data_IF_972806547813
#
_entry.id   IF_972806547813
#
_cell.length_a   1.000
_cell.length_b   1.000
_cell.length_c   1.000
_cell.angle_alpha   90.00
_cell.angle_beta   90.00
_cell.angle_gamma   90.00
#
_symmetry.space_group_name_H-M   'P 1'
#
loop_
_entity.id
_entity.type
_entity.pdbx_description
1 polymer ?
#
# COMPACT_ATOMS: atom_id res chain seq x y z
N UNK A 1 -0.31 16.42 15.73
CA UNK A 1 0.90 15.20 15.63
C UNK A 1 -0.30 14.36 14.89
N UNK A 2 -0.67 13.79 13.96
CA UNK A 2 -1.17 12.60 13.56
C UNK A 2 0.12 11.56 13.11
N UNK A 3 0.04 10.59 14.33
CA UNK A 3 0.75 9.74 13.82
C UNK A 3 -0.06 8.52 12.84
N UNK A 4 0.05 8.65 12.25
CA UNK A 4 -0.58 7.68 11.22
C UNK A 4 0.81 6.23 11.46
N UNK A 5 -0.21 5.21 11.98
CA UNK A 5 0.71 3.64 12.43
C UNK A 5 1.58 3.68 10.93
N UNK A 6 2.78 3.85 11.22
CA UNK A 6 3.71 3.40 10.08
C UNK A 6 3.42 1.79 9.06
N UNK A 7 2.55 1.51 8.70
CA UNK A 7 2.43 0.55 7.99
C UNK A 7 3.78 -0.15 7.37
N UNK A 8 4.11 -1.20 7.38
CA UNK A 8 5.47 -1.92 7.37
C UNK A 8 5.45 -2.18 6.07
N UNK A 9 4.50 -2.19 5.33
CA UNK A 9 4.66 -2.33 4.14
C UNK A 9 3.92 -0.82 2.97
N UNK A 10 4.51 -0.54 1.92
CA UNK A 10 4.03 0.56 1.40
C UNK A 10 3.99 0.07 -0.01
N UNK A 11 2.84 1.06 -0.66
CA UNK A 11 2.97 0.79 -2.50
C UNK A 11 2.86 2.16 -3.26
N UNK A 12 3.13 1.23 -4.39
CA UNK A 12 3.25 2.54 -5.37
C UNK A 12 3.27 2.04 -6.47
N UNK A 13 2.54 3.40 -7.75
CA UNK A 13 2.40 2.43 -9.04
C UNK A 13 3.78 2.91 -9.61
N UNK A 14 3.98 2.24 -10.49
CA UNK A 14 5.07 2.02 -11.33
C UNK A 14 5.00 3.06 -12.30
N UNK A 15 5.82 3.24 -13.68
CA UNK A 15 5.58 3.98 -14.65
C UNK A 15 4.97 3.46 -16.04
N UNK A 16 4.67 1.62 -15.86
CA UNK A 16 4.15 0.80 -16.49
C UNK A 16 2.97 0.52 -15.84
N UNK A 17 2.26 1.47 -14.71
CA UNK A 17 1.11 1.06 -14.29
C UNK A 17 0.72 -0.21 -13.22
N UNK A 18 2.32 -0.95 -13.17
CA UNK A 18 2.21 -2.08 -11.99
C UNK A 18 2.30 -1.61 -10.64
N UNK A 19 1.33 -2.15 -9.92
CA UNK A 19 1.71 -2.24 -8.35
C UNK A 19 2.93 -2.83 -7.99
N UNK A 20 3.51 -1.79 -6.98
CA UNK A 20 4.98 -2.36 -6.73
C UNK A 20 4.73 -1.84 -4.78
N UNK A 21 5.17 -3.18 -4.54
CA UNK A 21 4.91 -3.66 -3.03
C UNK A 21 6.47 -3.20 -2.07
N UNK A 22 6.45 -2.17 -1.53
CA UNK A 22 8.04 -2.23 -0.59
C UNK A 22 7.81 -3.06 0.96
N UNK A 23 8.55 -3.53 1.77
CA UNK A 23 8.12 -3.95 2.74
C UNK A 23 9.51 -2.99 3.29
N UNK A 24 8.88 -2.33 4.54
CA UNK A 24 9.68 -1.46 4.93
C UNK A 24 10.17 -1.44 6.58
N UNK A 25 9.84 -2.53 7.04
CA UNK A 25 9.61 -2.79 8.37
C UNK A 25 11.21 -3.54 9.15
N UNK A 26 10.99 -4.40 10.75
CA UNK A 26 12.07 -5.10 10.84
C UNK A 26 11.24 -6.53 10.81
N UNK A 27 10.33 -6.87 10.71
CA UNK A 27 9.70 -8.07 10.17
C UNK A 27 8.60 -7.88 9.40
N UNK A 28 8.54 -9.05 7.98
CA UNK A 28 7.20 -8.97 7.46
C UNK A 28 6.08 -9.26 7.56
N UNK A 29 5.84 -8.91 8.35
CA UNK A 29 4.51 -9.20 9.57
C UNK A 29 3.67 -8.17 9.70
N UNK A 30 2.06 -8.33 9.63
CA UNK A 30 0.85 -7.29 9.91
C UNK A 30 0.28 -7.62 10.35
N UNK A 31 -0.35 -6.98 11.59
CA UNK A 31 -2.15 -7.31 12.66
C UNK A 31 -2.85 -7.28 11.47
N UNK A 32 -4.03 -7.86 11.85
CA UNK A 32 -5.24 -8.04 10.77
C UNK A 32 -5.38 -6.37 10.80
N UNK A 33 -5.67 -5.46 11.40
CA UNK A 33 -6.13 -4.36 11.16
C UNK A 33 -5.05 -3.55 9.93
N UNK A 34 -3.78 -3.72 10.11
CA UNK A 34 -2.74 -3.25 9.15
C UNK A 34 -2.83 -3.88 7.70
N UNK A 35 -2.94 -5.13 7.61
CA UNK A 35 -3.40 -5.63 6.60
C UNK A 35 -4.92 -5.83 5.69
N UNK A 36 -5.61 -4.83 6.37
CA UNK A 36 -7.24 -4.09 5.58
C UNK A 36 -6.80 -2.82 5.46
N UNK A 37 -6.00 -2.01 6.35
CA UNK A 37 -5.77 -0.94 5.91
C UNK A 37 -4.55 -0.92 4.50
N UNK A 38 -3.71 -1.92 4.10
CA UNK A 38 -2.92 -1.60 3.13
C UNK A 38 -3.59 -2.57 2.12
N UNK A 39 -4.45 -3.13 2.28
CA UNK A 39 -5.69 -3.63 1.06
C UNK A 39 -6.61 -2.70 0.68
N UNK A 40 -7.13 -1.69 1.93
CA UNK A 40 -7.59 -0.79 1.00
C UNK A 40 -6.74 0.58 0.31
N UNK A 41 -5.28 0.67 0.77
CA UNK A 41 -4.49 1.44 -0.13
C UNK A 41 -4.13 0.80 -1.81
N UNK A 42 -4.42 -0.56 -1.34
CA UNK A 42 -3.91 -1.25 -2.95
C UNK A 42 -5.16 -0.97 -3.93
N UNK A 43 -6.71 -1.22 -3.12
CA UNK A 43 -7.87 -1.21 -4.05
C UNK A 43 -7.74 0.77 -4.84
N UNK A 44 -7.40 1.69 -4.02
CA UNK A 44 -7.46 2.90 -4.49
C UNK A 44 -6.23 3.41 -5.08
N UNK A 45 -4.89 2.65 -6.03
CA UNK A 45 -3.98 2.76 -6.27
C UNK A 45 -4.27 1.83 -7.58
N UNK A 46 -5.20 0.94 -7.30
CA UNK A 46 -5.69 -0.06 -8.94
C UNK A 46 -6.77 0.70 -9.21
N UNK A 47 -7.96 1.35 -8.40
CA UNK A 47 -8.61 2.24 -8.79
C UNK A 47 -8.13 3.50 -10.14
N UNK A 48 -7.04 4.09 -9.49
CA UNK A 48 -6.65 5.13 -9.96
C UNK A 48 -5.69 5.23 -11.40
N UNK A 49 -5.01 3.68 -11.40
CA UNK A 49 -4.31 2.94 -12.68
C UNK A 49 -5.75 3.25 -13.58
N UNK A 50 -6.66 2.77 -12.97
CA UNK A 50 -7.69 2.19 -14.16
C UNK A 50 -8.54 3.53 -14.74
N UNK A 51 -8.60 4.29 -14.19
CA UNK A 51 -8.68 5.64 -14.44
C UNK A 51 -8.40 6.35 -15.73
N UNK A 52 -7.04 6.11 -15.92
CA UNK A 52 -5.72 6.31 -16.47
C UNK A 52 -5.49 5.59 -17.84
N UNK A 53 -6.26 4.56 -17.80
CA UNK A 53 -6.10 3.57 -18.99
C UNK A 53 -7.00 3.62 -19.90
#
# INVERSE_FOLDING_TARGET
>A
MVISPTLPFTATTSLNGDIVVFYVGSEPRMTAEQALAFADQLRDLAAASACLS
#
